data_IF_267408801266
#
_entry.id   IF_267408801266
#
_cell.length_a   1.000
_cell.length_b   1.000
_cell.length_c   1.000
_cell.angle_alpha   90.00
_cell.angle_beta   90.00
_cell.angle_gamma   90.00
#
_symmetry.space_group_name_H-M   'P 1'
#
loop_
_entity.id
_entity.type
_entity.pdbx_description
1 polymer ?
#
# COMPACT_ATOMS: atom_id res chain seq x y z
N UNK A 1 -16.26 -8.49 -28.52
CA UNK A 1 -15.79 -7.26 -27.83
C UNK A 1 -16.96 -6.11 -27.95
N UNK A 2 -17.72 -6.05 -26.47
CA UNK A 2 -18.83 -4.84 -26.52
C UNK A 2 -17.88 -3.67 -25.67
N UNK A 3 -18.07 -2.38 -26.64
CA UNK A 3 -17.43 -1.11 -25.93
C UNK A 3 -18.28 -0.49 -25.54
N UNK A 4 -18.92 -0.64 -24.16
CA UNK A 4 -19.79 -0.12 -22.87
C UNK A 4 -19.41 1.40 -22.74
N UNK A 5 -19.86 2.13 -23.92
CA UNK A 5 -20.41 3.37 -23.98
C UNK A 5 -20.95 4.16 -22.59
N UNK A 6 -20.43 4.79 -21.31
CA UNK A 6 -21.26 5.61 -20.87
C UNK A 6 -21.62 7.19 -21.02
N UNK A 7 -22.83 7.31 -20.80
CA UNK A 7 -23.39 8.66 -21.30
C UNK A 7 -23.64 8.98 -19.38
N UNK A 8 -23.71 10.08 -19.67
CA UNK A 8 -24.66 11.15 -19.15
C UNK A 8 -25.23 12.31 -19.67
N UNK A 9 -26.35 12.41 -19.32
CA UNK A 9 -27.18 13.21 -19.68
C UNK A 9 -27.11 14.44 -18.93
N UNK A 10 -27.32 15.48 -19.59
CA UNK A 10 -27.33 17.15 -19.09
C UNK A 10 -28.87 17.49 -18.53
N UNK A 11 -29.20 19.18 -18.52
CA UNK A 11 -30.48 19.26 -17.63
C UNK A 11 -30.96 19.48 -18.96
N UNK A 12 -31.27 19.06 -19.65
CA UNK A 12 -31.73 19.51 -21.46
C UNK A 12 -32.08 17.83 -22.15
N UNK A 13 -31.40 17.05 -21.36
CA UNK A 13 -31.44 15.35 -22.33
C UNK A 13 -30.97 15.37 -23.46
N UNK A 14 -30.34 15.96 -23.76
CA UNK A 14 -28.87 15.86 -24.52
C UNK A 14 -28.02 14.71 -24.27
N UNK A 15 -28.18 13.35 -24.78
CA UNK A 15 -26.73 12.72 -25.37
C UNK A 15 -25.54 13.68 -25.59
N UNK A 16 -24.63 14.10 -24.42
CA UNK A 16 -23.20 14.81 -24.53
C UNK A 16 -22.36 13.59 -25.17
N UNK A 17 -21.91 13.28 -25.76
CA UNK A 17 -21.23 12.02 -26.14
C UNK A 17 -19.52 12.84 -25.87
N UNK A 18 -19.65 12.21 -24.25
CA UNK A 18 -18.06 12.30 -24.20
C UNK A 18 -17.07 11.76 -24.91
N UNK A 19 -16.47 11.89 -25.93
CA UNK A 19 -15.22 11.84 -26.37
C UNK A 19 -13.98 12.30 -25.24
N UNK A 20 -14.64 11.28 -24.36
CA UNK A 20 -13.39 11.35 -22.95
C UNK A 20 -12.39 11.89 -23.64
N UNK A 21 -11.72 12.88 -23.30
CA UNK A 21 -10.44 13.31 -23.43
C UNK A 21 -9.38 11.83 -22.89
N UNK A 22 -8.75 11.40 -23.67
CA UNK A 22 -7.99 10.11 -23.66
C UNK A 22 -7.30 10.21 -22.46
N UNK A 23 -6.52 11.40 -22.94
CA UNK A 23 -5.41 12.76 -22.11
C UNK A 23 -5.62 12.42 -20.04
N UNK A 24 -7.21 12.80 -20.47
CA UNK A 24 -7.50 13.07 -19.06
C UNK A 24 -7.78 11.55 -18.60
N UNK A 25 -8.45 10.25 -19.13
CA UNK A 25 -8.77 9.13 -18.92
C UNK A 25 -7.52 8.44 -18.18
N UNK A 26 -6.20 8.72 -19.05
CA UNK A 26 -5.23 8.12 -18.78
C UNK A 26 -4.22 8.57 -17.80
N UNK A 27 -4.55 9.86 -17.36
CA UNK A 27 -3.76 10.22 -16.04
C UNK A 27 -4.63 9.92 -14.97
N UNK A 28 -6.17 9.62 -15.31
CA UNK A 28 -6.60 9.11 -13.82
C UNK A 28 -6.66 7.90 -13.64
N UNK A 29 -6.01 6.93 -14.26
CA UNK A 29 -5.49 5.80 -14.25
C UNK A 29 -4.38 5.64 -13.81
N UNK A 30 -3.49 6.63 -14.33
CA UNK A 30 -2.31 6.66 -13.01
C UNK A 30 -2.38 6.72 -11.76
N UNK A 31 -3.04 8.13 -11.89
CA UNK A 31 -3.24 8.37 -10.35
C UNK A 31 -3.63 6.93 -9.28
N UNK A 32 -4.80 6.57 -9.89
CA UNK A 32 -5.70 5.40 -9.12
C UNK A 32 -4.74 4.57 -9.02
N UNK A 33 -3.98 3.90 -10.20
CA UNK A 33 -2.43 2.97 -9.90
C UNK A 33 -1.41 3.25 -8.93
N UNK A 34 -1.21 4.42 -8.78
CA UNK A 34 -0.09 5.24 -8.01
C UNK A 34 -0.46 5.21 -6.56
N UNK A 35 -2.16 5.75 -6.45
CA UNK A 35 -2.72 5.55 -5.26
C UNK A 35 -2.86 4.36 -4.65
N UNK A 36 -3.24 3.45 -4.94
CA UNK A 36 -3.03 1.90 -4.84
C UNK A 36 -1.92 1.38 -4.55
N UNK A 37 -0.63 2.02 -5.29
CA UNK A 37 0.40 1.59 -5.00
C UNK A 37 0.83 2.28 -3.65
N UNK A 38 0.99 3.13 -3.67
CA UNK A 38 1.22 4.02 -2.10
C UNK A 38 0.60 3.35 -0.85
N UNK A 39 -0.87 2.92 -0.95
CA UNK A 39 -1.74 2.27 -0.05
C UNK A 39 -1.10 1.05 0.28
N UNK A 40 -0.79 -0.12 -0.90
CA UNK A 40 -0.71 -1.44 -0.74
C UNK A 40 0.58 -1.14 0.28
N UNK A 41 1.66 -0.56 -0.09
CA UNK A 41 2.91 -0.27 0.90
C UNK A 41 2.63 0.16 2.10
N UNK A 42 1.58 0.96 2.30
CA UNK A 42 1.25 1.37 3.85
C UNK A 42 0.72 -0.11 4.63
N UNK A 43 0.06 -0.55 3.74
CA UNK A 43 -0.62 -1.70 4.44
C UNK A 43 0.36 -3.07 4.80
N UNK A 44 1.27 -2.97 3.70
CA UNK A 44 2.29 -4.22 3.62
C UNK A 44 2.93 -3.87 5.17
N UNK A 45 3.40 -2.61 5.89
CA UNK A 45 4.22 -2.89 6.69
C UNK A 45 3.31 -2.56 8.16
N UNK A 46 3.22 -3.36 9.07
CA UNK A 46 2.39 -3.34 10.03
C UNK A 46 2.63 -2.28 11.30
N UNK A 47 4.14 -1.66 11.00
CA UNK A 47 4.14 -0.77 12.06
C UNK A 47 3.83 1.02 11.51
N UNK A 48 3.13 0.88 9.91
CA UNK A 48 2.49 2.20 9.12
C UNK A 48 0.95 1.50 9.43
N UNK A 49 0.15 2.87 9.65
CA UNK A 49 -1.47 2.80 9.65
C UNK A 49 -1.87 4.25 8.47
N UNK A 50 -3.18 3.52 7.99
CA UNK A 50 -3.55 4.81 6.75
C UNK A 50 -4.09 6.11 7.85
N UNK A 51 -4.48 6.72 7.53
CA UNK A 51 -4.94 8.07 8.08
C UNK A 51 -5.90 9.13 7.58
N UNK A 52 -5.96 8.14 6.10
CA UNK A 52 -6.99 9.27 5.39
C UNK A 52 -6.26 9.96 4.17
N UNK A 53 -6.60 10.81 4.14
CA UNK A 53 -6.29 12.21 3.15
C UNK A 53 -6.03 13.31 3.80
N UNK A 54 -5.28 14.16 3.65
CA UNK A 54 -4.71 15.42 3.86
C UNK A 54 -4.80 16.88 3.20
N UNK A 55 -6.01 17.34 3.67
CA UNK A 55 -6.48 18.25 2.54
C UNK A 55 -5.84 19.31 3.06
N UNK A 56 -4.25 19.78 3.87
CA UNK A 56 -3.91 20.86 3.66
C UNK A 56 -2.85 20.86 2.42
N UNK A 57 -2.01 19.49 2.38
CA UNK A 57 -1.36 19.04 1.50
C UNK A 57 -1.92 18.92 0.29
N UNK A 58 -3.03 18.84 -0.06
CA UNK A 58 -4.10 18.81 -1.42
C UNK A 58 -3.99 20.14 -1.73
N UNK A 59 -4.34 20.96 -0.66
CA UNK A 59 -4.60 22.37 -0.57
C UNK A 59 -3.24 22.97 -1.02
N UNK A 60 -2.36 22.70 -1.14
CA UNK A 60 -0.85 23.61 -1.25
C UNK A 60 -0.63 22.58 -2.41
N UNK A 61 -0.75 21.52 -2.67
CA UNK A 61 -0.84 20.96 -4.43
C UNK A 61 -1.08 21.95 -5.40
N UNK A 62 -2.17 22.21 -5.22
CA UNK A 62 -3.36 23.09 -5.71
C UNK A 62 -2.79 24.48 -6.17
N UNK A 63 -2.40 24.93 -5.04
CA UNK A 63 -1.70 26.22 -4.97
C UNK A 63 -0.27 26.85 -5.69
N UNK A 64 -0.07 25.76 -5.57
CA UNK A 64 1.43 25.13 -6.87
C UNK A 64 1.24 24.83 -7.83
N UNK A 65 -0.07 24.80 -8.46
CA UNK A 65 -0.71 24.81 -9.72
C UNK A 65 -0.57 23.16 -10.44
N UNK A 66 -1.16 22.37 -8.99
CA UNK A 66 -1.05 20.59 -9.26
C UNK A 66 -2.18 20.24 -10.07
N UNK A 67 -2.85 19.63 -10.78
CA UNK A 67 -4.35 19.07 -10.86
C UNK A 67 -4.09 18.05 -9.42
N UNK A 68 -5.36 17.70 -8.89
CA UNK A 68 -5.73 16.40 -7.75
C UNK A 68 -4.88 15.14 -8.46
N UNK A 69 -5.00 15.15 -10.09
CA UNK A 69 -4.55 13.92 -10.52
C UNK A 69 -3.51 13.51 -10.81
N UNK A 70 -2.49 14.73 -10.55
CA UNK A 70 -1.05 15.06 -10.69
C UNK A 70 -0.42 14.26 -9.76
N UNK A 71 -0.56 13.97 -8.29
CA UNK A 71 0.22 13.57 -7.32
C UNK A 71 -1.05 12.15 -6.83
N UNK A 72 -0.35 11.36 -5.84
CA UNK A 72 -1.22 10.32 -4.91
C UNK A 72 -0.88 11.03 -3.68
N UNK A 73 -1.84 11.28 -2.64
CA UNK A 73 -1.47 11.95 -1.29
C UNK A 73 -1.79 10.88 -0.52
N UNK A 74 -1.45 10.50 0.41
CA UNK A 74 -1.43 9.47 1.70
C UNK A 74 -0.88 9.80 3.14
N UNK A 75 -2.00 10.25 3.96
CA UNK A 75 -1.18 10.13 5.39
C UNK A 75 -1.05 9.03 6.25
N UNK A 76 -0.18 9.14 6.74
CA UNK A 76 0.47 7.48 7.79
C UNK A 76 1.15 7.65 9.11
N UNK A 77 0.40 7.09 9.56
CA UNK A 77 1.09 6.94 10.96
C UNK A 77 1.97 6.14 10.93
N UNK A 78 3.30 6.85 11.69
CA UNK A 78 4.00 5.87 12.05
C UNK A 78 5.08 5.81 13.17
N UNK A 79 5.37 5.46 13.98
CA UNK A 79 6.04 5.60 15.54
C UNK A 79 5.35 6.29 16.33
N UNK A 80 3.81 6.34 16.09
CA UNK A 80 2.85 7.38 17.05
C UNK A 80 3.25 9.14 16.37
N UNK A 81 3.71 9.37 14.73
CA UNK A 81 3.81 10.49 14.13
C UNK A 81 2.92 10.30 12.82
N UNK A 82 2.60 11.40 12.60
CA UNK A 82 1.73 11.51 11.59
C UNK A 82 2.51 12.07 9.87
N UNK A 83 2.66 11.54 9.17
CA UNK A 83 3.20 11.65 7.75
C UNK A 83 2.70 11.45 6.67
N UNK A 84 2.60 12.59 5.52
CA UNK A 84 1.83 12.71 4.80
C UNK A 84 3.23 12.24 3.22
N UNK A 85 2.72 11.24 2.63
CA UNK A 85 3.38 11.05 1.42
C UNK A 85 2.51 11.06 0.42
N UNK A 86 3.91 12.11 -0.45
CA UNK A 86 3.24 12.69 -1.68
C UNK A 86 3.80 11.41 -2.48
N UNK A 87 3.19 10.70 -3.62
CA UNK A 87 3.58 9.58 -4.65
C UNK A 87 3.50 10.35 -5.35
N UNK A 88 4.89 10.71 -6.39
CA UNK A 88 4.76 11.71 -7.84
C UNK A 88 5.57 10.71 -9.35
N UNK A 89 3.94 10.72 -9.91
CA UNK A 89 4.15 10.33 -11.15
C UNK A 89 5.38 10.51 -12.15
N UNK A 90 5.90 9.71 -12.63
CA UNK A 90 7.54 9.62 -13.17
C UNK A 90 7.59 10.84 -14.26
N UNK A 91 6.74 11.00 -14.69
CA UNK A 91 6.74 12.40 -15.84
C UNK A 91 6.68 13.47 -15.24
N UNK A 92 6.19 13.83 -13.96
CA UNK A 92 6.61 14.93 -13.16
C UNK A 92 7.95 14.65 -12.26
N UNK A 93 8.24 13.85 -12.01
CA UNK A 93 9.42 13.70 -11.12
C UNK A 93 10.70 13.86 -12.07
N UNK A 94 10.52 14.04 -13.27
CA UNK A 94 11.59 14.20 -14.30
C UNK A 94 11.56 15.36 -14.98
N UNK A 95 10.38 15.97 -14.97
CA UNK A 95 10.28 17.41 -15.15
C UNK A 95 11.01 18.35 -14.44
N UNK A 96 11.96 18.89 -14.22
CA UNK A 96 12.77 19.89 -13.25
C UNK A 96 11.99 21.12 -12.35
N UNK A 97 10.97 21.62 -13.43
CA UNK A 97 10.12 22.39 -12.84
C UNK A 97 8.87 21.96 -12.03
N UNK A 98 8.51 21.20 -12.46
CA UNK A 98 7.36 20.14 -11.45
C UNK A 98 7.74 19.92 -9.96
N UNK A 99 9.15 19.32 -10.11
CA UNK A 99 9.66 18.56 -9.47
C UNK A 99 10.19 19.75 -8.52
N UNK A 100 10.90 20.72 -8.75
CA UNK A 100 10.90 22.31 -7.87
C UNK A 100 9.60 22.57 -7.34
N UNK A 101 8.86 22.96 -7.70
CA UNK A 101 7.44 22.86 -6.96
C UNK A 101 6.65 21.94 -6.29
N UNK A 102 7.30 20.80 -6.16
CA UNK A 102 6.83 19.83 -5.20
C UNK A 102 7.74 19.90 -4.19
N UNK A 103 9.06 20.61 -4.32
CA UNK A 103 10.07 21.03 -2.94
C UNK A 103 9.39 22.21 -2.46
N UNK A 104 9.05 23.15 -2.90
CA UNK A 104 8.34 24.08 -2.69
C UNK A 104 6.98 23.56 -1.77
N UNK A 105 6.23 22.88 -2.31
CA UNK A 105 5.43 22.03 -1.26
C UNK A 105 5.60 21.46 0.20
N UNK A 106 6.55 20.81 -0.32
CA UNK A 106 7.50 20.27 1.07
C UNK A 106 7.74 21.04 1.99
N UNK A 107 8.68 22.24 2.00
CA UNK A 107 8.75 23.69 2.19
C UNK A 107 7.80 23.89 2.92
N UNK A 108 6.82 24.59 2.22
CA UNK A 108 5.60 25.46 2.63
C UNK A 108 4.54 23.91 3.94
N UNK A 109 4.63 22.88 3.55
CA UNK A 109 3.79 22.22 4.60
C UNK A 109 4.92 21.89 5.82
N UNK A 110 6.24 21.76 5.72
CA UNK A 110 7.19 21.88 6.85
C UNK A 110 6.77 23.60 7.99
N UNK A 111 6.73 24.49 7.35
CA UNK A 111 6.49 25.34 8.16
C UNK A 111 4.82 25.30 8.90
N UNK A 112 4.04 24.74 8.35
CA UNK A 112 3.35 24.07 8.97
C UNK A 112 3.22 23.50 9.81
N UNK A 113 4.38 22.52 10.15
CA UNK A 113 4.89 21.55 10.82
C UNK A 113 4.24 20.53 10.61
N UNK A 114 3.74 20.19 9.33
CA UNK A 114 3.49 18.81 8.20
C UNK A 114 4.45 18.16 7.98
N UNK A 115 4.97 16.18 8.69
CA UNK A 115 6.26 16.15 7.68
C UNK A 115 5.74 15.56 6.31
N UNK A 116 6.43 15.96 5.50
CA UNK A 116 6.11 15.90 3.37
C UNK A 116 7.28 14.32 3.59
N UNK A 117 6.76 13.51 3.06
CA UNK A 117 7.45 12.81 2.15
C UNK A 117 7.53 12.74 0.46
N UNK A 118 8.28 13.33 -0.42
CA UNK A 118 8.13 12.99 -1.63
C UNK A 118 8.65 11.81 -2.23
N UNK A 119 7.52 11.23 -2.83
CA UNK A 119 7.76 9.26 -2.90
C UNK A 119 7.83 9.09 -4.55
N UNK A 120 8.71 9.18 -5.29
CA UNK A 120 9.16 8.91 -6.67
C UNK A 120 8.06 7.37 -7.14
N UNK A 121 7.41 7.38 -7.92
CA UNK A 121 6.55 6.35 -8.82
C UNK A 121 7.82 5.24 -8.66
N UNK A 122 8.83 5.03 -9.32
CA UNK A 122 9.68 3.88 -9.43
C UNK A 122 10.14 3.70 -8.36
N UNK A 123 9.92 3.72 -6.98
CA UNK A 123 10.27 4.13 -5.62
C UNK A 123 9.21 3.01 -5.15
N UNK A 124 7.91 3.01 -5.09
CA UNK A 124 6.54 2.30 -5.03
C UNK A 124 6.20 1.27 -5.94
N UNK A 125 7.09 1.20 -7.30
CA UNK A 125 6.41 0.13 -8.20
C UNK A 125 7.88 -0.28 -8.25
N UNK A 126 8.97 -0.35 -7.69
CA UNK A 126 10.13 -0.77 -7.99
C UNK A 126 9.59 -2.38 -8.23
N UNK A 127 9.94 -3.73 -9.08
CA UNK A 127 9.69 -4.83 -9.20
C UNK A 127 9.58 -5.50 -8.07
N UNK A 128 10.35 -6.15 -7.52
CA UNK A 128 10.14 -6.73 -5.83
C UNK A 128 9.41 -6.24 -4.90
N UNK A 129 9.45 -4.88 -4.36
CA UNK A 129 8.67 -4.14 -3.68
C UNK A 129 6.87 -3.45 -3.83
N UNK A 130 7.10 -3.23 -4.79
CA UNK A 130 6.04 -3.14 -5.11
C UNK A 130 5.29 -4.68 -5.81
N UNK A 131 5.48 -5.67 -6.26
CA UNK A 131 4.94 -7.18 -6.12
C UNK A 131 4.83 -7.60 -4.81
N UNK A 132 6.07 -7.56 -3.92
CA UNK A 132 5.22 -7.85 -2.12
C UNK A 132 4.93 -7.02 -1.44
N UNK A 133 4.55 -5.91 -2.01
CA UNK A 133 3.74 -5.06 -0.78
C UNK A 133 1.96 -5.57 -1.85
N UNK A 134 1.87 -5.44 -2.90
CA UNK A 134 0.42 -5.82 -3.71
C UNK A 134 -0.11 -6.75 -2.94
N UNK A 135 1.15 -8.37 -2.79
CA UNK A 135 0.52 -9.18 -2.33
C UNK A 135 0.31 -9.22 -1.20
N UNK A 136 0.96 -8.78 0.00
CA UNK A 136 0.36 -8.48 1.09
C UNK A 136 -0.75 -7.65 1.11
N UNK A 137 -0.73 -6.84 0.77
CA UNK A 137 -2.02 -5.83 0.48
C UNK A 137 -3.19 -6.56 0.38
N UNK A 138 -3.44 -7.28 -0.46
CA UNK A 138 -4.56 -8.18 -1.08
C UNK A 138 -4.72 -9.54 0.39
N UNK A 139 -3.62 -10.28 0.60
CA UNK A 139 -4.06 -10.86 1.60
C UNK A 139 -4.17 -10.71 2.58
N UNK A 140 -3.85 -9.43 3.30
CA UNK A 140 -4.53 -9.07 4.55
C UNK A 140 -6.18 -8.56 4.44
N UNK A 141 -6.81 -8.89 3.25
CA UNK A 141 -8.18 -8.96 3.45
C UNK A 141 -8.44 -10.28 4.03
N UNK A 142 -7.79 -11.34 3.98
CA UNK A 142 -8.07 -12.82 4.29
C UNK A 142 -8.29 -13.30 5.91
N UNK A 143 -9.75 -13.60 6.27
CA UNK A 143 -10.29 -14.00 7.10
C UNK A 143 -9.11 -14.98 8.31
N UNK A 144 -8.25 -14.54 9.28
CA UNK A 144 -8.22 -15.17 10.15
C UNK A 144 -8.38 -15.81 11.41
N UNK A 145 -8.91 -16.84 11.57
CA UNK A 145 -8.73 -17.27 12.78
C UNK A 145 -8.22 -17.52 14.04
N UNK A 146 -8.71 -17.42 15.56
CA UNK A 146 -8.46 -18.33 16.15
C UNK A 146 -7.02 -19.31 15.81
N UNK A 147 -7.77 -20.44 15.22
CA UNK A 147 -6.95 -21.60 15.39
C UNK A 147 -6.09 -21.40 14.68
N UNK A 148 -6.06 -21.13 13.08
CA UNK A 148 -4.89 -20.90 12.22
C UNK A 148 -3.68 -19.68 12.51
N UNK A 149 -4.25 -19.02 13.44
CA UNK A 149 -3.18 -18.14 14.24
C UNK A 149 -2.15 -18.73 15.01
N UNK A 150 -3.33 -19.65 16.11
CA UNK A 150 -2.32 -20.57 16.77
C UNK A 150 -0.93 -21.37 16.28
N UNK A 151 -2.04 -22.30 15.38
CA UNK A 151 -0.82 -23.14 14.34
C UNK A 151 0.35 -22.48 13.80
N UNK A 152 0.09 -20.90 13.15
CA UNK A 152 1.39 -20.73 12.95
C UNK A 152 2.14 -20.30 13.82
N UNK A 153 1.99 -19.58 15.12
CA UNK A 153 2.89 -19.14 16.20
C UNK A 153 3.65 -20.46 16.78
N UNK A 154 2.70 -21.64 16.61
CA UNK A 154 3.46 -22.79 17.82
C UNK A 154 4.27 -23.31 16.37
N UNK A 155 4.41 -23.35 15.27
CA UNK A 155 5.28 -23.90 14.08
C UNK A 155 6.62 -23.24 14.63
N UNK A 156 5.91 -21.59 14.01
CA UNK A 156 7.32 -20.52 14.15
C UNK A 156 7.85 -20.67 15.47
N UNK A 157 7.25 -20.88 16.75
CA UNK A 157 7.62 -21.12 18.31
C UNK A 157 9.05 -22.87 18.10
N UNK A 158 8.38 -23.37 17.56
CA UNK A 158 9.36 -24.26 17.34
C UNK A 158 10.73 -24.45 16.84
N UNK A 159 10.57 -23.72 15.40
CA UNK A 159 11.37 -23.96 14.50
C UNK A 159 12.30 -22.53 14.63
N UNK A 160 11.61 -21.57 15.23
CA UNK A 160 12.42 -19.82 15.14
C UNK A 160 12.39 -19.46 13.90
N UNK A 161 12.92 -20.25 12.50
CA UNK A 161 12.91 -19.39 11.71
C UNK A 161 12.46 -20.61 10.39
N UNK A 162 11.50 -19.85 9.61
CA UNK A 162 10.69 -21.32 8.42
C UNK A 162 10.83 -20.56 7.19
N UNK A 163 10.19 -21.24 6.14
CA UNK A 163 9.84 -20.98 5.06
C UNK A 163 8.58 -20.47 4.68
N UNK A 164 7.98 -19.71 4.30
CA UNK A 164 6.71 -19.31 3.84
C UNK A 164 5.77 -20.48 3.56
N UNK A 165 6.19 -21.41 2.02
CA UNK A 165 5.52 -22.68 1.96
C UNK A 165 5.18 -23.63 3.56
N UNK A 166 6.20 -24.07 4.55
CA UNK A 166 6.45 -24.57 5.63
C UNK A 166 5.73 -24.48 6.48
N UNK A 167 5.41 -22.61 6.87
CA UNK A 167 4.61 -22.03 7.63
C UNK A 167 3.34 -22.39 7.32
N UNK A 168 2.63 -22.06 5.82
CA UNK A 168 1.03 -22.23 5.54
C UNK A 168 1.20 -23.79 5.43
N UNK A 169 1.95 -25.24 5.40
CA UNK A 169 1.49 -26.24 5.45
C UNK A 169 1.21 -26.39 6.76
N UNK A 170 1.69 -25.66 8.07
CA UNK A 170 1.13 -26.14 9.20
C UNK A 170 -0.12 -25.58 9.49
N UNK A 171 -1.13 -24.76 8.24
CA UNK A 171 -2.49 -24.46 8.69
C UNK A 171 -3.39 -25.28 8.19
N UNK A 172 -4.40 -25.15 8.97
CA UNK A 172 -5.43 -26.76 8.50
C UNK A 172 -6.69 -26.00 8.26
N UNK A 173 -7.32 -26.55 7.35
CA UNK A 173 -8.74 -26.35 6.98
C UNK A 173 -8.88 -24.89 6.04
N UNK A 174 -7.78 -23.94 6.00
CA UNK A 174 -7.97 -22.70 5.13
C UNK A 174 -8.04 -22.99 3.82
N UNK A 175 -8.49 -22.84 2.56
CA UNK A 175 -8.66 -22.72 1.29
C UNK A 175 -7.22 -22.47 0.29
N UNK A 176 -6.80 -21.06 1.28
CA UNK A 176 -5.62 -20.45 0.78
C UNK A 176 -4.66 -19.95 1.57
N UNK A 177 -3.79 -21.10 2.16
CA UNK A 177 -2.64 -20.67 3.87
C UNK A 177 -2.14 -19.94 3.70
N UNK A 178 -1.47 -19.97 2.37
CA UNK A 178 -0.37 -18.91 2.16
C UNK A 178 -0.64 -17.05 2.06
N UNK A 179 -2.02 -16.88 2.30
CA UNK A 179 -2.59 -15.77 2.10
C UNK A 179 -2.99 -15.60 4.02
N UNK A 180 -3.06 -16.19 4.64
CA UNK A 180 -2.85 -16.18 5.90
C UNK A 180 -1.80 -15.84 6.58
N UNK A 181 -0.60 -16.51 6.04
CA UNK A 181 0.63 -15.76 6.40
C UNK A 181 1.16 -14.54 6.43
N UNK A 182 0.75 -14.21 5.13
CA UNK A 182 1.09 -12.81 4.47
C UNK A 182 -0.11 -11.72 5.03
N UNK A 183 -1.49 -12.40 5.56
CA UNK A 183 -2.14 -11.75 6.37
C UNK A 183 -1.74 -11.18 7.74
N UNK A 184 -1.11 -12.56 8.37
CA UNK A 184 -0.55 -12.33 9.59
C UNK A 184 1.30 -11.46 9.08
N UNK A 185 1.39 -11.30 8.25
CA UNK A 185 2.77 -10.09 8.13
C UNK A 185 2.57 -8.86 7.99
N UNK A 186 1.47 -8.39 7.33
CA UNK A 186 0.65 -7.58 7.29
C UNK A 186 0.20 -6.89 8.72
N UNK A 187 -0.30 -6.99 9.64
CA UNK A 187 -0.99 -6.95 11.11
C UNK A 187 0.46 -7.27 12.10
N UNK A 188 1.56 -7.64 11.62
CA UNK A 188 2.67 -7.99 12.49
C UNK A 188 3.05 -8.88 13.23
N UNK A 189 2.14 -10.09 13.25
CA UNK A 189 2.28 -11.56 14.35
C UNK A 189 3.21 -12.18 13.28
N UNK A 190 3.83 -12.10 12.24
CA UNK A 190 4.64 -12.07 11.39
C UNK A 190 5.75 -11.52 10.67
N UNK A 191 6.83 -12.17 10.50
CA UNK A 191 7.87 -11.31 10.00
C UNK A 191 8.09 -11.89 8.78
N UNK A 192 8.54 -11.54 7.36
CA UNK A 192 8.50 -12.05 6.30
C UNK A 192 9.98 -11.34 5.65
N UNK A 193 10.75 -11.71 4.99
CA UNK A 193 11.61 -10.98 4.03
C UNK A 193 11.25 -10.66 2.96
N UNK A 194 11.18 -9.43 2.50
CA UNK A 194 10.44 -8.45 1.67
C UNK A 194 11.67 -7.77 0.51
N UNK A 195 12.75 -8.21 1.02
CA UNK A 195 14.57 -7.87 -0.13
C UNK A 195 14.24 -8.84 -1.32
N UNK A 196 13.50 -9.88 -1.14
CA UNK A 196 13.32 -10.51 -2.49
C UNK A 196 12.11 -10.61 -2.76
N UNK A 197 12.17 -11.02 -4.07
CA UNK A 197 10.49 -11.53 -4.65
C UNK A 197 9.82 -12.73 -3.62
N UNK A 198 8.39 -12.56 -3.09
CA UNK A 198 8.10 -13.63 -2.74
C UNK A 198 8.23 -14.79 -3.23
N UNK A 199 8.64 -16.43 -2.78
CA UNK A 199 9.00 -17.34 -3.15
C UNK A 199 8.30 -18.46 -2.34
N UNK A 200 8.41 -20.01 -2.57
CA UNK A 200 7.87 -20.59 -1.73
C UNK A 200 9.04 -20.89 -0.56
N UNK A 201 10.15 -20.34 -0.84
CA UNK A 201 11.39 -20.54 0.13
C UNK A 201 11.71 -18.82 1.46
N UNK A 202 10.82 -18.11 1.01
CA UNK A 202 10.94 -16.86 1.36
C UNK A 202 10.90 -17.16 2.68
N UNK A 203 11.35 -16.37 3.41
CA UNK A 203 12.23 -16.82 5.05
C UNK A 203 10.51 -15.98 5.86
N UNK A 204 10.37 -16.48 6.81
CA UNK A 204 9.23 -15.96 7.26
C UNK A 204 9.66 -16.32 9.13
N UNK A 205 9.73 -15.63 10.66
CA UNK A 205 10.06 -15.86 11.21
C UNK A 205 9.33 -14.91 12.67
N UNK A 206 9.50 -15.23 13.59
CA UNK A 206 8.27 -14.34 14.66
C UNK A 206 9.07 -13.35 15.24
N UNK A 207 8.45 -11.90 15.62
CA UNK A 207 9.35 -10.76 16.02
C UNK A 207 9.65 -10.94 17.41
N UNK A 208 10.91 -10.21 17.86
CA UNK A 208 11.50 -11.07 18.99
C UNK A 208 10.76 -10.19 20.29
N UNK A 209 9.42 -9.70 20.13
CA UNK A 209 8.50 -9.23 21.04
C UNK A 209 7.28 -10.58 21.02
N UNK A 210 7.75 -11.21 20.07
CA UNK A 210 5.99 -12.21 20.67
C UNK A 210 7.11 -13.18 20.90
N UNK A 211 6.16 -13.62 22.28
CA UNK A 211 6.85 -14.58 23.20
C UNK A 211 5.49 -15.94 22.92
N UNK A 212 6.38 -16.99 22.72
CA UNK A 212 5.16 -18.29 22.36
C UNK A 212 4.30 -18.16 23.51
N UNK A 213 3.06 -18.61 23.60
CA UNK A 213 2.41 -18.61 25.31
C UNK A 213 2.71 -20.15 24.97
N UNK A 214 3.29 -20.15 26.55
CA UNK A 214 3.43 -21.13 26.87
C UNK A 214 1.76 -22.39 27.28
N UNK A 215 0.99 -21.68 27.12
CA UNK A 215 -0.50 -21.94 27.62
C UNK A 215 -1.35 -23.55 26.84
N UNK A 216 -1.26 -23.54 25.66
CA UNK A 216 -1.59 -24.17 24.68
C UNK A 216 -1.26 -26.06 24.61
N UNK A 217 -0.75 -26.40 25.89
CA UNK A 217 -0.09 -27.75 26.21
C UNK A 217 -1.03 -27.96 27.27
N UNK A 218 -2.24 -27.99 26.87
CA UNK A 218 -3.07 -29.05 27.83
C UNK A 218 -3.65 -30.54 27.20
#
# INVERSE_FOLDING_TARGET
MFSTQSYRFDFQGHAVGLHGDARAERLFHEHKKLLLAARNFVIAHSSMMLLGDDPLVDHLLTSNGFDTTDAAVVRIGLAGRSITAIAIPTRLWRDPEAKARFFEVKQQAGLDRTCVLLVPQRWLKASVRGSVARSIAFASRTRITRKQHAEVLDHLGKNKVSTIVETASAITGHSDPLSVVLAMSATGHVHIDRTSVLRGTTVVWLPADIRPSAEFTR
#
